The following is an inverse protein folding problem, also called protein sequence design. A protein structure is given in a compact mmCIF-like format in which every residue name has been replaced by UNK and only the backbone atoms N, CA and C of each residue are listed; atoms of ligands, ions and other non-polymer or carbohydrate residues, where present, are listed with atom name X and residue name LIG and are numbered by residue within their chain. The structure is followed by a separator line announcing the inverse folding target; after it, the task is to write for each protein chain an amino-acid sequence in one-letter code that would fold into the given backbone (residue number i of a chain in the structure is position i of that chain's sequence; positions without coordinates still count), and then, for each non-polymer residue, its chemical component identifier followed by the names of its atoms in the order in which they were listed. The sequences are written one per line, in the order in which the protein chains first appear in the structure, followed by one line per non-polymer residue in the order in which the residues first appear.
data_IF_445338504266
#
_entry.id   IF_445338504266
#
_cell.length_a   1.000
_cell.length_b   1.000
_cell.length_c   1.000
_cell.angle_alpha   90.00
_cell.angle_beta   90.00
_cell.angle_gamma   90.00
#
_symmetry.space_group_name_H-M   'P 1'
#
loop_
_entity.id
_entity.type
_entity.pdbx_description
1 polymer ?
#
# COMPACT_ATOMS: atom_id res chain seq x y z
N UNK A 1 -25.59 -18.88 -63.07
CA UNK A 1 -24.01 -18.59 -62.26
C UNK A 1 -23.23 -18.03 -62.40
N UNK A 2 -22.73 -17.22 -60.76
CA UNK A 2 -22.68 -16.12 -59.84
C UNK A 2 -21.38 -16.94 -58.93
N UNK A 3 -20.16 -16.10 -59.19
CA UNK A 3 -18.91 -16.91 -57.64
C UNK A 3 -19.69 -16.03 -56.62
N UNK A 4 -20.04 -16.56 -55.44
CA UNK A 4 -19.29 -15.96 -54.39
C UNK A 4 -18.09 -16.24 -53.92
N UNK A 5 -17.25 -15.17 -54.10
CA UNK A 5 -15.76 -14.42 -53.44
C UNK A 5 -16.12 -14.40 -51.68
N UNK A 6 -15.25 -15.22 -50.98
CA UNK A 6 -15.66 -15.11 -49.55
C UNK A 6 -14.24 -13.90 -49.48
N UNK A 7 -14.66 -12.79 -48.75
CA UNK A 7 -13.69 -12.40 -48.24
C UNK A 7 -12.63 -12.46 -46.54
N UNK A 8 -11.48 -13.10 -46.92
CA UNK A 8 -11.30 -13.07 -45.30
C UNK A 8 -10.85 -11.95 -44.92
N UNK A 9 -11.57 -11.49 -44.14
CA UNK A 9 -11.36 -10.19 -42.75
C UNK A 9 -10.45 -10.81 -41.80
N UNK A 10 -9.35 -10.59 -41.52
CA UNK A 10 -8.31 -10.74 -40.61
C UNK A 10 -8.46 -9.99 -39.74
N UNK A 11 -8.70 -10.06 -38.31
CA UNK A 11 -8.74 -9.37 -37.49
C UNK A 11 -7.36 -8.99 -36.56
N UNK A 12 -7.17 -7.36 -36.85
CA UNK A 12 -6.04 -7.38 -36.02
C UNK A 12 -5.86 -7.77 -34.25
N UNK A 13 -4.54 -8.67 -34.56
CA UNK A 13 -4.30 -8.50 -33.01
C UNK A 13 -3.90 -7.43 -32.45
N UNK A 14 -4.95 -7.19 -31.20
CA UNK A 14 -4.78 -6.03 -29.91
C UNK A 14 -3.12 -6.17 -29.85
N UNK A 15 -2.52 -6.19 -29.39
CA UNK A 15 -1.44 -5.62 -29.05
C UNK A 15 -1.45 -4.64 -27.67
N UNK A 16 -1.19 -5.79 -26.53
CA UNK A 16 -1.45 -5.89 -25.09
C UNK A 16 -0.36 -4.96 -24.93
N UNK A 17 -0.69 -3.34 -24.58
CA UNK A 17 0.55 -2.34 -24.38
C UNK A 17 -0.07 -2.70 -22.60
N UNK A 18 1.10 -3.45 -21.85
CA UNK A 18 0.94 -2.82 -19.80
C UNK A 18 1.12 -1.75 -20.54
N UNK A 19 -0.41 -0.69 -20.21
CA UNK A 19 0.01 0.55 -19.88
C UNK A 19 0.74 0.95 -18.72
N UNK A 20 1.65 1.18 -17.82
CA UNK A 20 1.67 2.20 -16.68
C UNK A 20 0.33 2.88 -16.13
N UNK A 21 -0.05 2.63 -14.98
CA UNK A 21 -1.46 2.96 -14.15
C UNK A 21 -1.10 4.39 -14.64
N UNK A 22 -1.43 5.46 -14.99
CA UNK A 22 -1.89 7.01 -15.06
C UNK A 22 -2.11 7.28 -13.64
N UNK A 23 -0.93 8.20 -13.09
CA UNK A 23 -1.44 8.64 -11.32
C UNK A 23 -1.69 10.11 -11.63
N UNK A 24 -3.03 10.49 -10.79
CA UNK A 24 -3.26 12.06 -10.82
C UNK A 24 -2.99 12.40 -9.81
N UNK A 25 -2.41 13.66 -9.69
CA UNK A 25 -1.81 14.60 -8.71
C UNK A 25 -3.26 14.95 -7.95
N UNK A 26 -3.45 15.73 -6.91
CA UNK A 26 -4.70 16.45 -6.29
C UNK A 26 -3.85 17.44 -6.70
N UNK A 27 -5.76 18.60 -7.14
CA UNK A 27 -5.09 20.05 -6.74
C UNK A 27 -5.45 20.29 -4.76
N UNK A 28 -4.51 20.79 -4.44
CA UNK A 28 -4.65 21.17 -2.85
C UNK A 28 -5.38 22.36 -2.26
N UNK A 29 -6.76 22.49 -2.03
CA UNK A 29 -7.39 23.20 -1.66
C UNK A 29 -7.00 24.26 -0.07
N UNK A 30 -6.66 23.02 0.46
CA UNK A 30 -6.56 23.83 2.34
C UNK A 30 -4.59 22.72 2.30
N UNK A 31 -3.83 23.52 2.51
CA UNK A 31 -2.68 23.09 2.61
C UNK A 31 -1.71 24.26 3.79
N UNK A 32 -1.46 23.68 5.22
CA UNK A 32 -1.44 23.91 5.78
C UNK A 32 0.25 23.35 5.57
N UNK A 33 1.29 24.02 5.95
CA UNK A 33 2.50 23.78 5.58
C UNK A 33 2.62 22.38 6.44
N UNK A 34 2.97 21.43 5.48
CA UNK A 34 3.43 20.12 5.52
C UNK A 34 2.21 19.14 4.76
N UNK A 35 1.59 19.66 4.79
CA UNK A 35 0.36 18.76 3.88
C UNK A 35 0.73 17.55 2.70
N UNK A 36 0.72 16.55 3.35
CA UNK A 36 0.79 14.92 2.56
C UNK A 36 0.86 14.63 1.48
N UNK A 37 1.81 14.64 0.78
CA UNK A 37 1.95 14.61 -0.72
C UNK A 37 0.69 12.96 -0.60
N UNK A 38 -0.23 12.90 -1.89
CA UNK A 38 -1.05 11.43 -2.14
C UNK A 38 -1.27 12.02 -3.56
N UNK A 39 -1.14 10.42 -3.60
CA UNK A 39 -1.68 10.30 -5.24
C UNK A 39 -3.01 9.13 -5.39
N UNK A 40 -3.85 9.60 -6.52
CA UNK A 40 -4.68 8.57 -6.16
C UNK A 40 -4.81 8.26 -8.01
N UNK A 41 -4.96 6.79 -8.17
CA UNK A 41 -5.26 6.33 -9.05
C UNK A 41 -6.05 6.28 -9.85
N UNK A 42 -5.98 6.65 -11.51
CA UNK A 42 -7.44 6.75 -12.37
C UNK A 42 -8.32 5.77 -11.76
N UNK A 43 -8.00 4.81 -11.65
CA UNK A 43 -9.00 3.21 -11.54
C UNK A 43 -9.52 3.17 -10.24
N UNK A 44 -8.53 3.37 -9.12
CA UNK A 44 -9.16 4.06 -7.33
C UNK A 44 -10.13 5.09 -7.58
N UNK A 45 -10.09 6.38 -8.59
CA UNK A 45 -10.84 7.77 -8.55
C UNK A 45 -12.39 7.14 -9.02
N UNK A 46 -11.79 6.62 -10.33
CA UNK A 46 -13.23 6.14 -10.95
C UNK A 46 -14.25 5.26 -9.97
N UNK A 47 -13.33 4.47 -9.43
CA UNK A 47 -14.11 3.18 -8.52
C UNK A 47 -14.69 4.35 -7.14
N UNK A 48 -14.39 5.20 -6.45
CA UNK A 48 -14.58 6.19 -5.85
C UNK A 48 -15.77 6.56 -6.27
N UNK A 49 -15.97 7.35 -6.79
CA UNK A 49 -17.13 8.31 -7.46
C UNK A 49 -18.29 6.89 -7.88
N UNK A 50 -17.79 5.86 -8.70
CA UNK A 50 -18.77 4.99 -8.54
C UNK A 50 -19.71 4.57 -7.25
N UNK A 51 -18.88 4.64 -6.59
CA UNK A 51 -19.27 3.45 -5.13
C UNK A 51 -19.89 5.08 -4.11
N UNK A 52 -19.66 6.28 -4.67
CA UNK A 52 -20.62 7.32 -3.97
C UNK A 52 -21.80 7.29 -4.91
N UNK A 53 -21.73 7.55 -6.16
CA UNK A 53 -23.34 6.90 -6.84
C UNK A 53 -24.21 5.88 -6.24
N UNK A 54 -23.86 4.54 -6.10
CA UNK A 54 -24.27 3.83 -5.77
C UNK A 54 -24.78 4.02 -4.08
N UNK A 55 -24.36 4.68 -3.53
CA UNK A 55 -24.77 4.93 -1.91
C UNK A 55 -25.81 5.67 -2.25
N UNK A 56 -26.47 6.18 -3.28
CA UNK A 56 -27.39 7.07 -3.49
C UNK A 56 -27.85 8.21 -1.59
N UNK A 57 -26.62 8.24 -1.58
CA UNK A 57 -26.84 9.17 0.24
C UNK A 57 -25.83 10.84 -0.84
N UNK A 58 -26.59 11.98 -0.38
CA UNK A 58 -25.04 12.78 -0.41
C UNK A 58 -24.35 12.87 0.58
N UNK A 59 -22.92 12.68 -0.10
CA UNK A 59 -21.44 12.62 0.55
C UNK A 59 -20.71 13.62 -0.62
N UNK A 60 -19.98 14.28 0.77
CA UNK A 60 -18.88 15.52 0.14
C UNK A 60 -17.61 14.56 -0.42
N UNK A 61 -17.41 13.61 0.39
CA UNK A 61 -16.09 13.22 0.01
C UNK A 61 -15.93 11.81 0.64
N UNK A 62 -14.36 11.52 0.71
CA UNK A 62 -13.72 10.38 1.55
C UNK A 62 -12.55 10.83 2.25
N UNK A 63 -12.98 10.20 3.63
CA UNK A 63 -11.86 10.31 4.76
C UNK A 63 -11.22 9.48 4.25
N UNK A 64 -9.82 9.63 5.01
CA UNK A 64 -8.95 8.42 4.83
C UNK A 64 -8.54 8.81 6.28
N UNK A 65 -8.43 7.67 7.45
CA UNK A 65 -7.64 7.35 8.78
C UNK A 65 -6.49 6.29 8.78
N UNK A 66 -5.72 6.49 9.58
CA UNK A 66 -4.25 6.26 9.83
C UNK A 66 -4.67 5.84 11.55
N UNK A 67 -4.55 4.21 11.80
CA UNK A 67 -3.96 3.81 12.98
C UNK A 67 -2.81 3.24 13.43
N UNK A 68 -1.77 4.16 13.84
CA UNK A 68 -0.43 3.81 13.81
C UNK A 68 -0.17 2.37 14.32
N UNK A 69 0.84 1.64 13.54
CA UNK A 69 1.45 0.27 13.97
C UNK A 69 2.59 0.14 14.78
N UNK A 70 3.35 1.72 14.68
CA UNK A 70 4.37 2.19 14.96
C UNK A 70 4.53 3.99 15.07
N UNK A 71 5.57 4.21 15.04
CA UNK A 71 6.27 5.74 14.74
C UNK A 71 5.87 5.65 13.36
N UNK A 72 6.77 4.80 12.46
CA UNK A 72 7.11 4.24 11.13
C UNK A 72 6.13 3.96 10.26
N UNK A 73 5.24 3.68 11.16
CA UNK A 73 4.08 2.58 9.80
C UNK A 73 2.54 2.77 10.31
N UNK A 74 1.16 2.70 9.87
CA UNK A 74 0.07 3.02 10.08
C UNK A 74 -0.64 1.83 9.16
N UNK A 75 -1.71 1.35 9.69
CA UNK A 75 -2.85 0.80 8.61
C UNK A 75 -3.99 1.96 8.40
N UNK A 76 -4.53 1.84 7.34
CA UNK A 76 -5.10 2.71 6.84
C UNK A 76 -6.49 2.64 6.85
N UNK A 77 -7.70 3.06 6.79
CA UNK A 77 -9.53 3.13 7.09
C UNK A 77 -10.14 4.21 5.96
N UNK A 78 -10.75 3.88 4.96
CA UNK A 78 -11.31 4.53 4.36
C UNK A 78 -12.83 4.61 4.41
N UNK A 79 -13.53 6.04 4.60
CA UNK A 79 -15.11 6.08 4.68
C UNK A 79 -15.61 7.41 3.88
N UNK A 80 -16.78 7.12 3.40
CA UNK A 80 -17.57 8.40 2.46
C UNK A 80 -17.57 9.34 3.76
N UNK A 81 -18.05 10.16 3.78
CA UNK A 81 -18.04 11.56 4.54
C UNK A 81 -19.87 12.45 3.85
N UNK A 82 -20.75 11.88 4.98
CA UNK A 82 -21.76 12.64 4.46
C UNK A 82 -21.94 14.02 4.44
N UNK A 83 -22.73 14.66 3.72
CA UNK A 83 -22.85 15.78 3.15
C UNK A 83 -23.01 16.97 4.52
N UNK A 84 -23.64 16.25 5.68
CA UNK A 84 -24.22 16.94 6.40
C UNK A 84 -22.72 16.94 8.04
N UNK A 85 -21.77 15.99 7.52
CA UNK A 85 -20.70 15.89 9.17
C UNK A 85 -19.88 17.55 8.52
N UNK A 86 -19.52 17.94 10.05
CA UNK A 86 -18.72 19.17 9.90
C UNK A 86 -17.55 19.19 9.85
N UNK A 87 -16.82 20.37 8.75
CA UNK A 87 -15.10 19.64 8.63
C UNK A 87 -14.83 19.92 9.59
N UNK A 88 -13.74 19.07 10.04
CA UNK A 88 -12.93 19.69 11.25
C UNK A 88 -11.72 20.62 10.54
N UNK A 89 -11.44 21.45 11.28
CA UNK A 89 -10.19 22.51 11.41
C UNK A 89 -9.53 22.03 11.01
N UNK A 90 -8.56 20.90 11.57
CA UNK A 90 -7.74 20.40 11.07
C UNK A 90 -7.41 19.35 10.23
N UNK A 91 -8.20 18.95 9.22
CA UNK A 91 -8.71 18.35 7.74
C UNK A 91 -7.51 18.97 6.99
N UNK A 92 -6.86 18.27 6.50
CA UNK A 92 -5.83 18.79 4.90
C UNK A 92 -7.28 18.26 4.06
N UNK A 93 -7.98 19.31 2.89
CA UNK A 93 -8.68 18.69 1.86
C UNK A 93 -7.85 18.78 0.30
N UNK A 94 -7.60 17.55 0.07
CA UNK A 94 -7.25 17.25 -1.41
C UNK A 94 -8.07 17.14 -1.98
N UNK A 95 -8.48 17.66 -3.39
CA UNK A 95 -9.78 17.83 -4.34
C UNK A 95 -9.52 16.95 -5.97
N UNK A 96 -9.61 16.36 -5.81
CA UNK A 96 -9.83 15.18 -6.98
C UNK A 96 -11.12 15.81 -7.86
N UNK A 97 -10.89 15.41 -9.21
CA UNK A 97 -12.33 15.44 -9.64
C UNK A 97 -13.49 14.60 -9.64
N UNK A 98 -14.74 15.26 -9.03
CA UNK A 98 -15.90 14.53 -8.55
C UNK A 98 -15.67 14.22 -7.36
N UNK A 99 -14.76 14.35 -6.32
CA UNK A 99 -14.42 13.93 -4.98
C UNK A 99 -13.38 14.84 -3.97
N UNK A 100 -13.82 15.52 -3.11
CA UNK A 100 -12.55 15.31 -2.28
C UNK A 100 -12.38 14.42 -1.31
N UNK A 101 -11.14 14.62 -0.58
CA UNK A 101 -10.43 13.91 0.22
C UNK A 101 -9.94 14.12 1.53
N UNK A 102 -10.62 13.67 2.83
CA UNK A 102 -10.47 14.76 4.02
C UNK A 102 -8.81 13.91 4.39
N UNK A 103 -8.07 14.28 5.04
CA UNK A 103 -7.13 13.60 5.84
C UNK A 103 -7.26 14.74 6.92
N UNK A 104 -7.13 13.98 8.38
CA UNK A 104 -6.62 14.42 9.37
C UNK A 104 -5.35 14.85 10.00
N UNK A 105 -4.88 15.99 10.54
CA UNK A 105 -2.96 16.32 10.79
C UNK A 105 -2.60 15.07 11.14
N UNK A 106 -2.95 14.38 12.29
CA UNK A 106 -2.26 13.15 13.07
C UNK A 106 -2.32 12.02 11.86
N UNK A 107 -3.10 12.10 10.70
CA UNK A 107 -2.81 11.01 9.60
C UNK A 107 -1.56 11.32 8.85
N UNK A 108 -1.87 12.70 8.55
CA UNK A 108 -0.98 13.45 7.67
C UNK A 108 0.35 12.78 7.51
N UNK A 109 1.19 12.60 8.46
CA UNK A 109 2.48 11.92 8.63
C UNK A 109 2.72 10.91 8.05
N UNK A 110 1.82 9.97 8.17
CA UNK A 110 1.97 8.50 7.25
C UNK A 110 1.42 8.30 6.32
N UNK A 111 0.78 9.44 5.45
CA UNK A 111 0.27 9.70 4.01
C UNK A 111 1.15 10.60 2.93
N UNK A 112 2.51 10.80 3.66
CA UNK A 112 3.52 11.20 2.77
C UNK A 112 4.14 10.50 1.64
N UNK A 113 3.72 11.14 0.36
CA UNK A 113 4.02 9.90 -0.68
C UNK A 113 3.26 9.08 -0.86
N UNK A 114 2.16 8.70 -0.36
CA UNK A 114 1.13 7.44 0.05
C UNK A 114 0.36 7.41 -1.78
N UNK A 115 -0.27 6.09 -2.09
CA UNK A 115 -0.94 6.07 -3.29
C UNK A 115 -1.83 5.35 -2.63
N UNK A 116 -3.11 6.04 -2.93
CA UNK A 116 -4.43 5.33 -3.40
C UNK A 116 -4.60 4.45 -4.26
N UNK A 117 -5.07 3.68 -4.57
CA UNK A 117 -5.36 2.89 -5.31
C UNK A 117 -6.47 1.53 -5.11
N UNK A 118 -6.89 0.89 -6.60
CA UNK A 118 -8.16 -0.08 -6.45
C UNK A 118 -7.70 -1.52 -7.33
N UNK A 119 -7.29 -2.45 -6.05
CA UNK A 119 -7.09 -3.48 -6.78
C UNK A 119 -7.77 -4.33 -6.29
N UNK A 120 -7.73 -5.45 -8.03
CA UNK A 120 -8.20 -6.64 -8.15
C UNK A 120 -7.42 -7.86 -7.94
N UNK A 121 -7.76 -8.54 -7.23
CA UNK A 121 -7.24 -9.91 -6.97
C UNK A 121 -8.58 -10.90 -7.52
N UNK A 122 -7.92 -12.49 -7.64
CA UNK A 122 -8.97 -13.62 -8.24
C UNK A 122 -10.39 -13.52 -6.94
N UNK A 123 -9.87 -13.00 -6.29
CA UNK A 123 -11.04 -13.41 -5.46
C UNK A 123 -12.10 -12.26 -4.45
N UNK A 124 -11.40 -11.01 -4.53
CA UNK A 124 -12.39 -9.68 -4.17
C UNK A 124 -11.40 -8.36 -5.17
N UNK A 125 -11.97 -7.29 -4.54
CA UNK A 125 -10.97 -6.38 -5.35
C UNK A 125 -11.67 -5.26 -4.27
N UNK A 126 -10.99 -4.16 -3.90
CA UNK A 126 -10.52 -2.87 -2.59
C UNK A 126 -9.72 -2.52 -2.91
N UNK A 127 -10.01 -1.24 -1.94
CA UNK A 127 -9.23 -0.04 -2.13
C UNK A 127 -8.24 -0.07 -1.21
N UNK A 128 -6.82 0.17 -2.17
CA UNK A 128 -5.51 -0.11 -0.84
C UNK A 128 -4.74 1.06 -0.87
N UNK A 129 -4.34 1.25 0.29
CA UNK A 129 -3.82 2.47 0.46
C UNK A 129 -2.13 1.74 0.66
N UNK A 130 -1.37 2.48 -0.28
CA UNK A 130 0.22 1.93 0.20
C UNK A 130 0.71 3.48 0.18
N UNK A 131 1.62 2.95 1.39
CA UNK A 131 2.06 4.34 1.80
C UNK A 131 4.10 4.33 2.36
N UNK A 132 4.90 5.08 1.76
CA UNK A 132 6.17 4.49 1.90
C UNK A 132 6.50 4.33 3.84
N UNK A 133 7.78 3.80 4.05
CA UNK A 133 8.12 3.91 5.39
C UNK A 133 8.04 5.58 5.94
N UNK A 134 7.42 6.23 6.77
CA UNK A 134 7.19 7.40 7.59
C UNK A 134 9.00 7.88 7.86
N UNK A 135 9.53 9.06 7.42
CA UNK A 135 10.79 9.49 7.68
C UNK A 135 11.11 9.67 8.92
N UNK A 136 12.06 9.38 9.58
CA UNK A 136 11.94 10.42 11.54
C UNK A 136 13.52 10.52 10.82
N UNK A 137 13.38 11.66 11.17
CA UNK A 137 14.84 12.42 11.46
C UNK A 137 15.71 12.08 12.80
N UNK A 138 15.72 10.76 13.32
CA UNK A 138 16.52 10.14 14.53
C UNK A 138 17.37 9.18 13.88
N UNK A 139 18.55 9.08 14.92
CA UNK A 139 19.43 7.89 14.44
C UNK A 139 18.65 6.68 13.86
N UNK A 140 17.48 6.17 14.66
CA UNK A 140 16.69 4.78 14.61
C UNK A 140 15.97 4.74 13.22
N UNK A 141 15.79 6.10 13.31
CA UNK A 141 14.66 6.76 11.69
C UNK A 141 16.08 6.12 10.80
N UNK A 142 16.91 6.84 10.62
CA UNK A 142 18.07 6.48 9.12
C UNK A 142 18.11 5.07 9.00
N UNK A 143 18.66 4.69 10.37
CA UNK A 143 19.05 2.59 10.38
C UNK A 143 17.64 2.25 9.45
N UNK A 144 16.47 2.29 9.83
CA UNK A 144 15.54 1.61 9.72
C UNK A 144 14.95 1.94 7.88
N UNK A 145 15.53 3.50 7.68
CA UNK A 145 15.30 3.58 6.36
C UNK A 145 16.35 2.66 5.61
N UNK A 146 17.47 2.71 5.62
CA UNK A 146 18.74 1.40 5.31
C UNK A 146 18.47 0.06 5.17
N UNK A 147 17.34 -0.35 6.31
CA UNK A 147 17.50 -1.59 6.43
C UNK A 147 16.27 -1.36 5.43
N UNK A 148 15.63 -0.54 5.16
CA UNK A 148 14.13 -1.08 4.58
C UNK A 148 14.96 -0.68 2.81
N UNK A 149 15.33 -0.36 2.58
CA UNK A 149 16.28 -0.01 1.27
C UNK A 149 16.76 -2.37 0.89
N UNK A 150 17.58 -2.68 2.25
CA UNK A 150 18.19 -3.66 2.37
C UNK A 150 16.97 -4.76 1.42
N UNK A 151 16.28 -4.58 2.61
CA UNK A 151 15.07 -5.22 2.31
C UNK A 151 14.35 -5.14 0.94
N UNK A 152 13.94 -4.41 0.25
CA UNK A 152 13.42 -3.80 -0.71
C UNK A 152 14.73 -4.47 -2.19
N UNK A 153 16.16 -4.59 -2.24
CA UNK A 153 16.99 -4.90 -3.04
C UNK A 153 17.43 -5.80 -2.94
N UNK A 154 17.30 -6.91 -1.91
CA UNK A 154 18.05 -8.45 -1.86
C UNK A 154 17.11 -9.35 -0.94
N UNK A 155 16.19 -8.41 0.33
CA UNK A 155 15.42 -9.88 0.48
C UNK A 155 14.39 -10.24 -0.17
N UNK A 156 13.56 -8.49 0.12
CA UNK A 156 12.20 -9.28 -0.81
C UNK A 156 12.15 -9.84 -2.10
N UNK A 157 13.11 -9.74 -2.91
CA UNK A 157 12.79 -10.42 -4.57
C UNK A 157 13.47 -12.01 -4.20
N UNK A 158 14.38 -11.96 -3.18
CA UNK A 158 14.45 -13.61 -2.30
C UNK A 158 13.13 -14.37 -2.35
N UNK A 159 12.36 -13.53 -1.69
CA UNK A 159 11.09 -13.97 -0.86
C UNK A 159 10.04 -14.19 -1.98
N UNK A 160 10.09 -13.14 -2.89
CA UNK A 160 9.18 -13.20 -4.10
C UNK A 160 9.05 -14.35 -4.56
N UNK A 161 10.24 -14.68 -4.76
CA UNK A 161 10.71 -16.44 -5.51
C UNK A 161 9.41 -17.75 -5.13
N UNK A 162 9.43 -17.63 -4.05
CA UNK A 162 8.65 -18.51 -3.46
C UNK A 162 6.93 -17.81 -2.78
N UNK A 163 6.68 -16.67 -3.82
CA UNK A 163 5.38 -16.28 -3.54
C UNK A 163 5.02 -15.27 -2.05
N UNK A 164 6.37 -15.18 -1.16
CA UNK A 164 6.32 -14.40 -0.04
C UNK A 164 6.74 -12.91 -0.12
N UNK A 165 6.82 -12.17 0.87
CA UNK A 165 7.31 -10.72 1.19
C UNK A 165 7.85 -10.42 2.65
N UNK A 166 8.40 -9.71 2.94
CA UNK A 166 8.62 -8.95 4.02
C UNK A 166 7.73 -7.61 4.11
N UNK A 167 7.87 -6.76 5.12
CA UNK A 167 7.26 -5.30 5.43
C UNK A 167 7.87 -5.45 6.54
N UNK A 168 8.97 -4.12 6.93
CA UNK A 168 9.48 -3.53 7.58
C UNK A 168 8.11 -2.54 8.58
N UNK A 169 8.34 -2.82 10.02
CA UNK A 169 7.56 -2.41 11.06
C UNK A 169 7.71 -1.57 11.27
N UNK A 170 9.11 -1.99 12.36
CA UNK A 170 9.66 -1.04 12.97
C UNK A 170 11.30 -1.04 13.14
N UNK A 171 11.91 0.03 14.10
CA UNK A 171 12.91 -0.24 13.95
C UNK A 171 13.22 0.33 15.42
N UNK A 172 13.33 -0.19 16.51
CA UNK A 172 13.57 0.34 17.67
C UNK A 172 14.49 -0.15 19.01
N UNK A 173 15.29 0.03 19.76
CA UNK A 173 15.99 -0.50 21.10
C UNK A 173 17.08 -1.41 20.36
N UNK A 174 17.28 -1.46 19.02
CA UNK A 174 18.16 -2.26 18.49
C UNK A 174 17.58 -3.44 17.97
N UNK A 175 16.43 -3.26 18.24
CA UNK A 175 14.89 -4.86 17.61
C UNK A 175 14.98 -3.90 16.20
N UNK A 176 14.44 -4.85 14.95
CA UNK A 176 13.90 -4.99 14.18
C UNK A 176 12.58 -5.31 13.94
N UNK A 177 11.17 -4.88 13.56
CA UNK A 177 10.32 -5.45 13.90
C UNK A 177 9.81 -5.79 12.38
N UNK A 178 9.51 -6.87 11.90
CA UNK A 178 9.08 -7.65 10.83
C UNK A 178 7.92 -7.92 10.77
N UNK A 179 7.06 -8.41 9.37
CA UNK A 179 5.66 -9.06 9.13
C UNK A 179 6.34 -9.55 8.08
N UNK A 180 5.86 -10.50 7.38
CA UNK A 180 5.89 -11.57 6.96
C UNK A 180 4.74 -11.56 6.07
N UNK A 181 4.80 -11.47 4.72
CA UNK A 181 3.58 -11.68 3.92
C UNK A 181 3.55 -12.81 2.63
N UNK A 182 2.18 -12.84 2.01
CA UNK A 182 2.35 -13.89 1.46
C UNK A 182 2.49 -14.99 1.41
N UNK A 183 3.02 -16.20 0.90
CA UNK A 183 3.10 -17.76 1.51
C UNK A 183 4.61 -18.02 2.36
N UNK A 184 4.72 -16.66 3.22
CA UNK A 184 5.73 -16.68 4.37
C UNK A 184 4.60 -16.67 4.88
N UNK A 185 3.83 -16.35 4.83
CA UNK A 185 2.55 -15.89 6.05
C UNK A 185 1.74 -17.60 6.23
N UNK A 186 1.95 -17.97 7.71
CA UNK A 186 1.27 -19.34 8.01
C UNK A 186 2.33 -20.76 8.05
N UNK A 187 3.36 -20.33 7.19
CA UNK A 187 4.31 -21.57 6.91
C UNK A 187 5.38 -22.03 8.09
N UNK A 188 4.71 -23.09 9.04
CA UNK A 188 5.59 -23.36 10.00
C UNK A 188 6.72 -23.61 10.30
N UNK A 189 7.14 -24.22 9.06
CA UNK A 189 8.74 -25.00 8.68
C UNK A 189 9.49 -24.15 7.79
N UNK A 190 8.80 -23.24 7.26
CA UNK A 190 10.07 -22.12 6.27
C UNK A 190 10.39 -21.26 7.19
N UNK A 191 9.52 -21.31 8.62
CA UNK A 191 9.81 -19.64 8.74
C UNK A 191 11.37 -19.54 9.80
N UNK A 192 12.14 -21.27 10.34
CA UNK A 192 12.92 -20.77 10.74
C UNK A 192 14.06 -20.27 10.40
N UNK A 193 14.51 -21.15 9.34
CA UNK A 193 15.52 -20.77 8.17
C UNK A 193 14.95 -19.67 7.47
N UNK A 194 14.03 -19.08 7.40
CA UNK A 194 14.04 -18.16 6.26
C UNK A 194 14.42 -16.97 7.38
N UNK A 195 13.62 -16.82 8.38
CA UNK A 195 13.99 -15.99 9.18
C UNK A 195 15.11 -15.59 9.96
N UNK A 196 16.34 -16.80 10.19
CA UNK A 196 17.56 -16.89 10.56
C UNK A 196 18.38 -16.16 9.45
N UNK A 197 17.71 -16.64 7.73
CA UNK A 197 18.48 -16.01 6.73
C UNK A 197 18.16 -14.38 6.61
N UNK A 198 17.24 -13.87 6.93
CA UNK A 198 16.72 -12.75 7.19
C UNK A 198 17.53 -12.09 8.15
N UNK A 199 17.26 -12.43 9.07
CA UNK A 199 18.39 -12.09 10.64
C UNK A 199 19.89 -11.77 10.32
N UNK A 200 20.06 -12.84 9.64
CA UNK A 200 21.78 -13.13 9.01
C UNK A 200 22.08 -12.06 8.39
N UNK A 201 21.29 -11.95 7.40
CA UNK A 201 21.50 -10.35 6.30
C UNK A 201 21.80 -9.13 6.87
N UNK A 202 20.09 -8.98 7.55
CA UNK A 202 20.35 -7.90 8.59
C UNK A 202 21.19 -7.70 9.34
N UNK A 203 21.83 -8.38 9.92
CA UNK A 203 22.72 -8.33 11.37
C UNK A 203 23.83 -7.98 10.88
N UNK A 204 24.41 -8.67 9.90
CA UNK A 204 25.80 -8.21 8.81
C UNK A 204 26.04 -7.18 8.69
N UNK A 205 24.67 -6.61 7.95
CA UNK A 205 25.13 -5.17 7.36
C UNK A 205 25.11 -4.17 8.40
N UNK A 206 23.98 -4.38 9.68
CA UNK A 206 23.49 -3.50 10.47
C UNK A 206 24.10 -3.86 12.31
N UNK A 207 25.22 -3.98 11.99
CA UNK A 207 25.73 -4.21 13.27
C UNK A 207 25.16 -3.32 14.61
N UNK A 208 24.35 -2.76 14.75
CA UNK A 208 23.36 -1.89 15.42
C UNK A 208 21.96 -3.33 15.94
N UNK A 209 21.88 -3.87 14.74
CA UNK A 209 20.81 -4.67 15.03
C UNK A 209 21.00 -5.89 16.06
N UNK A 210 20.60 -5.88 16.88
CA UNK A 210 20.39 -7.05 18.33
C UNK A 210 19.47 -8.21 18.03
N UNK A 211 18.59 -8.13 17.15
CA UNK A 211 17.62 -8.92 17.26
C UNK A 211 16.83 -8.45 15.77
N UNK A 212 16.07 -9.30 15.14
CA UNK A 212 15.09 -9.39 14.11
C UNK A 212 13.71 -10.26 14.88
N UNK A 213 12.67 -9.47 14.81
CA UNK A 213 11.75 -9.89 15.83
C UNK A 213 10.36 -10.06 14.65
N UNK A 214 9.99 -11.50 14.16
CA UNK A 214 8.90 -11.62 13.63
C UNK A 214 7.08 -11.32 14.36
N UNK A 215 6.88 -10.30 13.61
CA UNK A 215 5.49 -9.72 14.26
C UNK A 215 4.38 -10.44 13.12
N UNK A 216 4.16 -11.11 12.37
CA UNK A 216 3.56 -11.53 11.33
C UNK A 216 2.35 -12.23 12.38
N UNK A 217 0.92 -11.51 12.01
CA UNK A 217 -0.34 -12.71 12.64
C UNK A 217 -0.57 -14.21 11.68
N UNK A 218 0.31 -15.32 11.68
CA UNK A 218 0.58 -16.45 11.32
C UNK A 218 -0.99 -16.79 11.27
N UNK A 219 -1.59 -16.98 12.05
CA UNK A 219 -2.75 -17.80 11.99
C UNK A 219 -3.97 -17.01 11.13
N UNK A 220 -3.42 -15.78 10.54
CA UNK A 220 -4.54 -14.70 9.46
C UNK A 220 -4.30 -15.24 7.63
N UNK A 221 -2.79 -15.77 7.77
CA UNK A 221 -2.51 -16.29 6.77
C UNK A 221 -2.89 -17.68 5.91
N UNK A 222 -3.39 -17.84 4.82
CA UNK A 222 -4.08 -18.88 4.14
C UNK A 222 -2.22 -19.13 3.11
N UNK A 223 -1.81 -19.78 3.58
CA UNK A 223 -0.63 -20.91 3.07
C UNK A 223 -1.16 -22.17 2.32
N UNK A 224 -1.44 -21.81 0.73
CA UNK A 224 -1.92 -22.94 -0.25
C UNK A 224 -0.77 -23.86 -0.15
N UNK A 225 0.38 -23.99 0.38
CA UNK A 225 0.89 -25.11 0.72
C UNK A 225 1.46 -25.79 1.64
N UNK A 226 0.45 -25.31 2.92
CA UNK A 226 0.65 -26.08 4.50
C UNK A 226 -0.74 -27.08 4.05
N UNK A 227 -0.51 -28.30 3.98
CA UNK A 227 -0.86 -29.63 3.97
C UNK A 227 -0.14 -30.19 5.73
#
# INVERSE_FOLDING_TARGET
MHLMQTANETLPRSRSTVGGQASIKPETRKSPPGAASITVTEIALTKIVESKEKLGLPVKGLRVRATPRSQMRADFFMRFVPAEEAESPTDTIHSFDGIDLYIASDCAPYLEGATIDFVFTLLSSEFKVEAPLRKLDTPEGRIAAQIQLLLDEEVIPALATHGGGAVLVDFKDGIVFLELTGGCQGCSMAGATLKDGIETTIRTRFPEVQEVRDVTKHADGMNPYAR
#
